data_IF_894968324704
#
_entry.id   IF_894968324704
#
_cell.length_a   1.000
_cell.length_b   1.000
_cell.length_c   1.000
_cell.angle_alpha   90.00
_cell.angle_beta   90.00
_cell.angle_gamma   90.00
#
_symmetry.space_group_name_H-M   'P 1'
#
loop_
_entity.id
_entity.type
_entity.pdbx_description
1 polymer ?
#
# COMPACT_ATOMS: atom_id res chain seq x y z
N UNK A 1 3.92 -17.17 -30.45
CA UNK A 1 3.49 -17.72 -29.10
C UNK A 1 1.99 -18.20 -29.06
N UNK A 2 1.62 -18.96 -28.36
CA UNK A 2 0.37 -19.21 -28.59
C UNK A 2 -0.10 -17.67 -28.08
N UNK A 3 -1.86 -17.54 -28.17
CA UNK A 3 -2.22 -16.27 -27.13
C UNK A 3 -2.62 -17.24 -25.98
N UNK A 4 -2.38 -18.34 -25.56
CA UNK A 4 -2.53 -18.90 -24.40
C UNK A 4 -1.32 -18.57 -23.36
N UNK A 5 0.19 -18.69 -24.49
CA UNK A 5 1.15 -18.70 -23.22
C UNK A 5 1.46 -17.18 -23.18
N UNK A 6 0.90 -16.23 -24.11
CA UNK A 6 0.68 -14.56 -23.94
C UNK A 6 0.76 -14.41 -22.18
N UNK A 7 -0.93 -14.74 -22.18
CA UNK A 7 -1.63 -14.70 -21.29
C UNK A 7 -0.96 -15.45 -19.73
N UNK A 8 -0.63 -16.45 -19.80
CA UNK A 8 -0.07 -17.26 -18.85
C UNK A 8 1.51 -16.28 -18.29
N UNK A 9 2.25 -15.81 -19.44
CA UNK A 9 3.24 -15.18 -19.00
C UNK A 9 3.13 -13.53 -18.55
N UNK A 10 1.63 -13.20 -18.62
CA UNK A 10 1.31 -11.95 -18.26
C UNK A 10 1.23 -12.10 -16.45
N UNK A 11 0.30 -13.46 -16.73
CA UNK A 11 -0.35 -13.85 -14.86
C UNK A 11 0.79 -14.11 -14.07
N UNK A 12 1.93 -14.43 -14.44
CA UNK A 12 3.09 -14.55 -13.81
C UNK A 12 4.06 -13.31 -13.61
N UNK A 13 4.43 -12.16 -14.94
CA UNK A 13 4.94 -11.10 -14.27
C UNK A 13 4.05 -10.01 -13.41
N UNK A 14 2.61 -10.78 -13.35
CA UNK A 14 1.64 -9.53 -12.94
C UNK A 14 2.19 -10.32 -10.90
N UNK A 15 1.81 -11.52 -10.88
CA UNK A 15 2.09 -12.18 -9.96
C UNK A 15 3.57 -11.84 -8.87
N UNK A 16 4.66 -11.98 -9.87
CA UNK A 16 5.79 -11.44 -9.29
C UNK A 16 5.45 -10.19 -8.55
N UNK A 17 5.33 -9.22 -9.26
CA UNK A 17 4.80 -7.67 -9.53
C UNK A 17 4.58 -7.05 -8.00
N UNK A 18 3.44 -8.53 -7.46
CA UNK A 18 2.24 -8.14 -6.84
C UNK A 18 3.21 -8.95 -5.61
N UNK A 19 3.70 -9.78 -5.21
CA UNK A 19 5.04 -10.63 -4.45
C UNK A 19 5.84 -9.63 -3.92
N UNK A 20 6.70 -8.72 -4.99
CA UNK A 20 7.64 -7.49 -4.57
C UNK A 20 7.32 -6.73 -3.37
N UNK A 21 6.09 -6.08 -4.01
CA UNK A 21 4.82 -4.76 -3.58
C UNK A 21 4.55 -5.28 -2.49
N UNK A 22 3.84 -6.65 -2.07
CA UNK A 22 3.51 -7.16 -0.16
C UNK A 22 4.61 -7.28 0.23
N UNK A 23 5.77 -7.66 -0.28
CA UNK A 23 7.22 -7.53 0.97
C UNK A 23 7.83 -6.67 1.07
N UNK A 24 7.74 -5.44 0.54
CA UNK A 24 8.42 -4.23 0.16
C UNK A 24 7.03 -3.51 1.71
N UNK A 25 5.52 -3.45 1.41
CA UNK A 25 4.63 -3.06 2.11
C UNK A 25 4.88 -4.11 3.54
N UNK A 26 5.01 -5.15 3.92
CA UNK A 26 5.28 -5.52 4.85
C UNK A 26 6.59 -5.38 5.56
N UNK A 27 7.45 -5.63 4.62
CA UNK A 27 8.68 -5.02 5.72
C UNK A 27 8.66 -3.22 6.29
N UNK A 28 7.97 -2.50 5.07
CA UNK A 28 7.62 -0.97 6.20
C UNK A 28 7.29 -0.89 7.16
N UNK A 29 6.03 -1.75 7.28
CA UNK A 29 4.87 -1.70 8.00
C UNK A 29 5.64 -2.76 9.83
N UNK A 30 6.55 -3.23 9.06
CA UNK A 30 7.48 -3.89 10.35
C UNK A 30 8.17 -2.85 11.03
N UNK A 31 9.26 -1.79 9.99
CA UNK A 31 10.47 -1.13 10.61
C UNK A 31 9.57 0.18 10.85
N UNK A 32 8.82 1.18 10.68
CA UNK A 32 7.92 1.89 10.93
C UNK A 32 7.69 2.28 12.39
N UNK A 33 7.65 1.08 13.16
CA UNK A 33 7.82 0.93 14.29
C UNK A 33 9.06 1.21 15.09
N UNK A 34 10.00 0.69 14.66
CA UNK A 34 11.45 1.05 15.04
C UNK A 34 11.51 1.91 14.57
N UNK A 35 11.38 3.11 13.22
CA UNK A 35 11.44 4.37 12.83
C UNK A 35 10.98 5.30 14.02
N UNK A 36 9.60 4.91 14.77
CA UNK A 36 8.97 5.58 15.37
C UNK A 36 9.68 6.29 16.74
N UNK A 37 9.65 4.45 17.36
CA UNK A 37 10.48 4.05 18.50
C UNK A 37 11.50 5.49 18.80
N UNK A 38 12.45 5.17 18.07
CA UNK A 38 13.90 6.10 17.99
C UNK A 38 13.82 7.29 17.99
N UNK A 39 12.35 7.88 17.44
CA UNK A 39 12.17 9.36 17.37
C UNK A 39 11.70 10.15 19.07
N UNK A 40 11.30 8.54 20.00
CA UNK A 40 10.47 8.97 20.92
C UNK A 40 11.04 9.54 22.25
N UNK A 41 11.79 10.49 21.67
CA UNK A 41 12.39 11.04 22.71
C UNK A 41 12.00 12.56 23.32
N UNK A 42 11.18 13.32 22.78
CA UNK A 42 10.21 14.20 23.38
C UNK A 42 8.83 14.75 23.09
N UNK A 43 8.23 14.37 22.22
CA UNK A 43 6.80 14.51 21.82
C UNK A 43 6.21 13.60 21.19
N UNK A 44 6.23 12.36 20.68
CA UNK A 44 5.81 11.57 19.79
C UNK A 44 4.51 10.51 19.96
N UNK A 45 3.50 11.02 20.44
CA UNK A 45 2.07 9.99 20.98
C UNK A 45 1.89 8.95 19.35
N UNK A 46 2.78 9.12 18.11
CA UNK A 46 2.12 8.86 17.03
C UNK A 46 2.63 6.92 16.93
N UNK A 47 1.88 6.03 17.20
CA UNK A 47 2.15 4.73 16.83
C UNK A 47 2.45 4.09 15.56
N UNK A 48 3.30 3.31 15.13
CA UNK A 48 3.21 2.24 13.73
C UNK A 48 1.90 1.44 13.77
N UNK A 49 1.38 1.26 14.64
CA UNK A 49 0.20 0.23 15.20
C UNK A 49 -0.95 1.26 14.89
N UNK A 50 -1.07 2.84 14.82
CA UNK A 50 -2.20 3.30 14.72
C UNK A 50 -1.99 3.70 12.98
N UNK A 51 -0.75 3.91 12.68
CA UNK A 51 -0.70 4.07 11.15
C UNK A 51 -1.55 2.63 10.42
N UNK A 52 -1.34 0.82 10.99
CA UNK A 52 -2.17 0.22 10.78
C UNK A 52 -3.07 0.03 10.55
N UNK A 53 -4.05 0.01 11.85
CA UNK A 53 -5.50 0.90 12.24
C UNK A 53 -5.85 1.50 11.18
N UNK A 54 -5.35 2.53 10.94
CA UNK A 54 -5.80 3.35 9.84
C UNK A 54 -6.04 2.46 8.35
N UNK A 55 -4.86 2.42 7.72
CA UNK A 55 -4.65 1.29 6.44
C UNK A 55 -5.87 0.01 6.74
N UNK A 56 -5.70 -0.62 7.87
CA UNK A 56 -6.66 -1.56 7.34
C UNK A 56 -8.50 -1.02 7.90
N UNK A 57 -8.39 -0.23 8.54
CA UNK A 57 -10.04 0.72 9.14
C UNK A 57 -10.28 1.33 7.88
N UNK A 58 -9.37 2.09 7.16
CA UNK A 58 -9.83 2.52 5.50
C UNK A 58 -9.96 1.78 4.62
N UNK A 59 -8.92 0.78 4.41
CA UNK A 59 -9.15 -0.55 4.00
C UNK A 59 -10.51 -1.16 4.15
N UNK A 60 -11.24 -1.17 4.82
CA UNK A 60 -12.20 -2.09 5.56
C UNK A 60 -13.35 -1.11 4.74
N UNK A 61 -13.51 0.09 5.07
CA UNK A 61 -14.43 1.19 4.53
C UNK A 61 -14.52 1.26 2.84
N UNK A 62 -13.42 1.12 2.45
CA UNK A 62 -13.01 1.37 1.40
C UNK A 62 -13.44 0.20 0.07
N UNK A 63 -13.62 -1.40 0.93
CA UNK A 63 -14.14 -2.41 0.01
C UNK A 63 -15.58 -2.64 -0.32
N UNK A 64 -16.20 -1.47 0.43
CA UNK A 64 -17.68 -1.42 0.26
C UNK A 64 -18.16 -0.21 -1.14
N UNK A 65 -17.04 -0.13 -1.39
CA UNK A 65 -17.19 1.09 -2.40
C UNK A 65 -16.07 0.34 -4.07
N UNK A 66 -15.28 0.08 -3.86
CA UNK A 66 -14.23 -0.62 -4.60
C UNK A 66 -14.80 -1.58 -5.67
N UNK A 67 -16.12 -2.22 -5.53
CA UNK A 67 -16.03 -2.67 -6.58
C UNK A 67 -17.20 -2.02 -7.70
N UNK A 68 -17.62 -1.40 -7.24
CA UNK A 68 -18.34 -0.11 -8.41
C UNK A 68 -17.09 0.92 -8.69
N UNK A 69 -16.14 1.49 -8.29
CA UNK A 69 -14.98 2.20 -8.87
C UNK A 69 -14.18 1.35 -9.55
N UNK A 70 -14.30 0.02 -9.35
CA UNK A 70 -13.25 -1.16 -9.85
C UNK A 70 -14.26 -1.47 -11.20
N UNK A 71 -15.56 -1.24 -11.38
CA UNK A 71 -16.13 -1.35 -12.49
C UNK A 71 -16.14 -0.60 -13.47
N UNK A 72 -16.05 0.56 -12.97
CA UNK A 72 -16.30 1.97 -13.76
C UNK A 72 -14.93 2.28 -14.23
N UNK A 73 -13.93 2.13 -13.80
CA UNK A 73 -12.41 2.52 -13.72
C UNK A 73 -11.78 1.56 -14.99
N UNK A 74 -12.30 0.04 -14.43
CA UNK A 74 -11.63 -0.89 -15.46
C UNK A 74 -10.26 -1.67 -14.42
N UNK A 75 -10.57 -3.15 -14.51
CA UNK A 75 -9.31 -3.91 -13.58
C UNK A 75 -7.61 -3.06 -13.61
N UNK A 76 -7.44 -3.40 -15.14
CA UNK A 76 -6.12 -2.20 -15.50
C UNK A 76 -5.41 -1.03 -14.87
N UNK A 77 -6.76 -0.08 -15.08
CA UNK A 77 -6.48 1.17 -14.47
C UNK A 77 -5.87 0.92 -13.07
N UNK A 78 -7.01 0.10 -12.32
CA UNK A 78 -7.06 0.10 -10.48
C UNK A 78 -5.88 -0.47 -10.26
N UNK A 79 -5.33 -1.47 -10.81
CA UNK A 79 -4.07 -1.87 -10.96
C UNK A 79 -2.98 -1.25 -10.50
N UNK A 80 -2.70 -0.70 -11.93
CA UNK A 80 -1.94 0.86 -11.94
C UNK A 80 -1.87 1.42 -10.90
N UNK A 81 -2.82 1.77 -10.85
CA UNK A 81 -3.06 2.86 -9.54
C UNK A 81 -2.79 2.66 -8.34
N UNK A 82 -2.98 1.58 -7.70
CA UNK A 82 -2.91 0.78 -6.80
C UNK A 82 -0.92 0.90 -6.88
N UNK A 83 -0.41 -0.17 -7.10
CA UNK A 83 0.81 0.01 -7.61
C UNK A 83 1.84 1.31 -7.43
N UNK A 84 1.10 2.67 -8.02
CA UNK A 84 1.42 4.02 -8.12
C UNK A 84 1.55 4.62 -6.27
N UNK A 85 0.20 4.02 -5.84
CA UNK A 85 0.56 4.66 -4.40
C UNK A 85 1.13 3.69 -3.50
N UNK A 86 1.22 2.35 -3.92
CA UNK A 86 2.59 1.92 -2.76
C UNK A 86 3.75 2.57 -3.13
N UNK A 87 4.04 2.26 -4.48
CA UNK A 87 5.07 2.90 -4.39
C UNK A 87 5.81 4.26 -3.84
N UNK A 88 4.51 4.76 -3.76
CA UNK A 88 4.57 6.65 -3.05
C UNK A 88 4.77 6.15 -1.49
N UNK A 89 4.25 4.99 -0.76
CA UNK A 89 4.14 4.71 0.29
C UNK A 89 5.57 4.39 0.83
N UNK A 90 6.15 3.80 -0.19
CA UNK A 90 7.43 3.11 0.20
C UNK A 90 8.33 4.01 0.26
N UNK A 91 8.16 5.33 -1.08
CA UNK A 91 9.43 6.08 -1.10
C UNK A 91 8.93 7.21 0.33
N UNK A 92 8.21 7.28 1.07
CA UNK A 92 7.84 8.19 2.49
C UNK A 92 8.90 7.85 3.49
N UNK A 93 9.22 6.29 3.47
CA UNK A 93 10.18 5.66 4.39
C UNK A 93 11.72 6.07 3.68
N UNK A 94 12.20 6.79 3.03
CA UNK A 94 13.73 7.91 2.58
C UNK A 94 13.10 9.02 3.34
N UNK A 95 12.60 9.98 3.75
CA UNK A 95 12.30 10.70 4.47
C UNK A 95 10.82 10.38 5.34
N UNK A 96 11.45 10.10 7.34
CA UNK A 96 10.12 9.63 7.46
C UNK A 96 9.36 10.92 8.63
N UNK A 97 8.92 11.75 7.69
CA UNK A 97 7.98 12.25 8.84
C UNK A 97 6.42 11.88 9.22
N UNK A 98 6.40 12.20 10.28
CA UNK A 98 5.28 11.66 11.01
C UNK A 98 3.95 11.84 10.29
N UNK A 99 3.56 13.60 9.97
CA UNK A 99 2.59 14.02 9.27
C UNK A 99 2.55 13.16 7.62
N UNK A 100 3.07 13.17 7.10
CA UNK A 100 3.05 12.19 5.52
C UNK A 100 2.76 11.00 5.99
N UNK A 101 3.19 10.51 6.71
CA UNK A 101 2.96 8.86 6.91
C UNK A 101 1.40 8.47 7.75
N UNK A 102 1.17 9.20 7.93
CA UNK A 102 -0.36 9.26 8.50
C UNK A 102 -1.25 9.25 7.22
N UNK A 103 -0.71 10.79 6.63
CA UNK A 103 -1.44 10.87 5.41
C UNK A 103 -1.45 9.35 4.35
N UNK A 104 -0.28 9.32 4.01
CA UNK A 104 0.01 8.38 3.03
C UNK A 104 -0.30 6.77 3.68
N UNK A 105 -0.57 6.61 4.78
CA UNK A 105 -1.61 5.42 5.20
C UNK A 105 -3.14 5.23 4.69
N UNK A 106 -3.73 6.52 4.85
CA UNK A 106 -4.98 6.53 4.49
C UNK A 106 -5.14 6.42 3.08
N UNK A 107 -3.92 7.30 2.22
CA UNK A 107 -3.79 7.01 0.95
C UNK A 107 -3.64 5.45 0.26
N UNK A 108 -3.28 5.03 0.82
CA UNK A 108 -2.65 3.36 1.03
C UNK A 108 -4.01 2.52 0.94
N UNK A 109 -4.38 2.78 2.13
CA UNK A 109 -5.14 2.17 3.01
C UNK A 109 -6.58 2.17 1.40
N UNK A 110 -7.19 2.55 0.97
CA UNK A 110 -7.73 3.13 -0.64
C UNK A 110 -7.63 2.52 -1.23
N UNK A 111 -6.34 2.64 -2.08
CA UNK A 111 -5.56 2.06 -3.05
C UNK A 111 -5.22 0.72 -2.80
N UNK A 112 -5.32 0.00 -1.39
CA UNK A 112 -5.36 -1.34 -1.29
C UNK A 112 -6.68 -2.19 -1.19
N UNK A 113 -7.86 -1.51 -1.07
CA UNK A 113 -8.89 -2.23 -1.46
C UNK A 113 -9.40 -2.14 -2.79
#
# INVERSE_FOLDING_TARGET
MSPESKKLFNIIILGVAFMFMFTAFQTCGNVAQTVIRSLNSTDFHGSGYTSMAIIYGVFSASNLITPSVVAIVGPQLSMFASGLFYSMYIAVFIQPFPWSFYTASVFIGIAAA
#
